data_IF_780858336395
#
_entry.id   IF_780858336395
#
_cell.length_a   1.000
_cell.length_b   1.000
_cell.length_c   1.000
_cell.angle_alpha   90.00
_cell.angle_beta   90.00
_cell.angle_gamma   90.00
#
_symmetry.space_group_name_H-M   'P 1'
#
loop_
_entity.id
_entity.type
_entity.pdbx_description
1 polymer ?
#
# COMPACT_ATOMS: atom_id res chain seq x y z
N UNK A 1 -44.29 -6.38 -5.94
CA UNK A 1 -44.08 -7.55 -6.23
C UNK A 1 -42.44 -6.95 -6.53
N UNK A 2 -41.81 -5.82 -5.34
CA UNK A 2 -40.87 -5.24 -6.01
C UNK A 2 -39.25 -5.86 -6.13
N UNK A 3 -38.53 -5.16 -7.40
CA UNK A 3 -37.23 -5.67 -7.16
C UNK A 3 -36.29 -5.43 -6.01
N UNK A 4 -35.59 -6.33 -5.14
CA UNK A 4 -35.11 -6.28 -4.26
C UNK A 4 -33.59 -5.98 -4.98
N UNK A 5 -32.89 -4.80 -4.42
CA UNK A 5 -31.52 -4.04 -5.17
C UNK A 5 -30.89 -4.61 -4.14
N UNK A 6 -30.18 -5.73 -4.84
CA UNK A 6 -28.98 -6.25 -3.63
C UNK A 6 -27.82 -5.17 -3.65
N UNK A 7 -27.82 -4.44 -2.65
CA UNK A 7 -26.86 -3.59 -1.78
C UNK A 7 -25.24 -4.45 -1.83
N UNK A 8 -24.46 -3.36 -1.87
CA UNK A 8 -23.14 -4.05 -2.08
C UNK A 8 -22.50 -4.25 -0.89
N UNK A 9 -22.23 -5.88 -1.32
CA UNK A 9 -21.82 -6.40 -0.15
C UNK A 9 -20.65 -5.58 0.47
N UNK A 10 -21.25 -5.19 2.18
CA UNK A 10 -20.23 -4.79 3.24
C UNK A 10 -19.00 -6.01 3.82
N UNK A 11 -17.96 -5.18 3.42
CA UNK A 11 -16.49 -4.98 4.15
C UNK A 11 -16.08 -6.91 4.11
N UNK A 12 -16.14 -7.13 3.05
CA UNK A 12 -15.16 -7.80 2.72
C UNK A 12 -13.99 -7.82 1.56
N UNK A 13 -13.02 -8.45 1.93
CA UNK A 13 -11.64 -8.38 0.80
C UNK A 13 -12.28 -9.07 -0.26
N UNK A 14 -13.08 -9.00 -0.83
CA UNK A 14 -13.69 -9.49 -2.51
C UNK A 14 -12.74 -9.76 -3.24
N UNK A 15 -12.75 -10.36 -4.54
CA UNK A 15 -12.20 -9.92 -5.69
C UNK A 15 -10.91 -8.43 -5.50
N UNK A 16 -9.73 -8.82 -5.26
CA UNK A 16 -8.84 -8.13 -4.75
C UNK A 16 -8.20 -7.67 -6.42
N UNK A 17 -8.43 -6.76 -6.83
CA UNK A 17 -7.79 -6.51 -8.75
C UNK A 17 -6.44 -7.18 -8.87
N UNK A 18 -6.25 -8.17 -9.08
CA UNK A 18 -5.12 -8.78 -8.67
C UNK A 18 -3.82 -8.00 -10.01
N UNK A 19 -4.56 -7.65 -10.82
CA UNK A 19 -3.73 -6.55 -12.02
C UNK A 19 -3.69 -5.55 -11.33
N UNK A 20 -4.39 -4.83 -10.54
CA UNK A 20 -3.64 -3.33 -9.55
C UNK A 20 -2.92 -3.79 -8.85
N UNK A 21 -2.65 -4.72 -8.26
CA UNK A 21 -1.62 -5.14 -7.18
C UNK A 21 -0.58 -5.58 -8.04
N UNK A 22 -0.41 -6.22 -8.64
CA UNK A 22 1.00 -6.84 -9.78
C UNK A 22 1.36 -5.71 -10.16
N UNK A 23 0.86 -4.32 -10.71
CA UNK A 23 0.52 -3.09 -11.29
C UNK A 23 1.45 -2.31 -10.18
N UNK A 24 1.22 -2.20 -9.31
CA UNK A 24 1.63 -1.49 -7.99
C UNK A 24 3.13 -2.22 -7.77
N UNK A 25 3.39 -4.12 -7.26
CA UNK A 25 4.18 -3.91 -7.39
C UNK A 25 5.58 -3.68 -8.65
N UNK A 26 5.46 -3.68 -9.76
CA UNK A 26 5.92 -3.59 -10.71
C UNK A 26 6.16 -1.73 -10.62
N UNK A 27 5.58 -0.68 -10.43
CA UNK A 27 5.84 0.72 -10.35
C UNK A 27 7.00 0.72 -8.97
N UNK A 28 6.61 -0.22 -7.68
CA UNK A 28 7.42 0.17 -6.48
C UNK A 28 8.73 -0.68 -6.87
N UNK A 29 9.09 -1.35 -7.63
CA UNK A 29 10.13 -2.55 -8.13
C UNK A 29 10.56 -1.67 -9.14
N UNK A 30 10.56 -1.05 -9.60
CA UNK A 30 11.05 0.09 -11.03
C UNK A 30 11.69 1.45 -10.23
N UNK A 31 11.20 1.86 -9.33
CA UNK A 31 11.80 2.96 -8.38
C UNK A 31 12.51 2.70 -7.29
N UNK A 32 12.24 1.48 -6.38
CA UNK A 32 13.09 0.80 -5.23
C UNK A 32 14.64 0.58 -6.07
N UNK A 33 14.56 -0.45 -7.31
CA UNK A 33 15.71 -0.71 -8.10
C UNK A 33 15.48 -0.26 -9.40
N UNK A 34 16.08 0.94 -9.55
CA UNK A 34 16.76 1.58 -10.66
C UNK A 34 17.76 1.24 -11.50
N UNK A 35 18.51 0.14 -11.20
CA UNK A 35 19.38 -0.61 -11.29
C UNK A 35 19.13 -2.00 -12.44
N UNK A 36 17.53 -2.27 -11.88
CA UNK A 36 17.58 -3.36 -12.39
C UNK A 36 17.41 -4.65 -11.81
N UNK A 37 18.76 -4.53 -10.64
CA UNK A 37 18.92 -5.16 -9.39
C UNK A 37 18.43 -5.34 -8.12
N UNK A 38 17.16 -6.82 -8.89
CA UNK A 38 16.25 -7.03 -7.88
C UNK A 38 16.57 -8.51 -6.91
N UNK A 39 17.09 -8.20 -5.82
CA UNK A 39 17.68 -9.30 -4.85
C UNK A 39 16.57 -11.11 -5.44
N UNK A 40 17.09 -11.84 -5.62
CA UNK A 40 16.86 -13.19 -5.29
C UNK A 40 15.56 -13.47 -4.32
N UNK A 41 15.80 -12.92 -3.11
CA UNK A 41 14.60 -13.03 -1.95
C UNK A 41 13.43 -12.37 -2.38
N UNK A 42 13.82 -11.02 -3.07
CA UNK A 42 12.70 -10.20 -3.32
C UNK A 42 11.72 -10.89 -4.59
N UNK A 43 12.48 -11.61 -5.44
CA UNK A 43 12.03 -12.35 -7.34
C UNK A 43 10.92 -13.73 -6.25
N UNK A 44 11.63 -14.22 -5.11
CA UNK A 44 11.17 -15.14 -4.53
C UNK A 44 9.76 -14.71 -3.98
N UNK A 45 9.53 -14.05 -3.40
CA UNK A 45 8.22 -12.97 -2.76
C UNK A 45 7.17 -12.63 -3.67
N UNK A 46 7.68 -12.46 -4.95
CA UNK A 46 6.75 -12.22 -6.01
C UNK A 46 6.49 -13.70 -6.74
N UNK A 47 6.67 -14.44 -6.16
CA UNK A 47 6.29 -15.96 -6.86
C UNK A 47 4.92 -16.53 -6.87
N UNK A 48 3.85 -15.32 -6.65
CA UNK A 48 2.15 -15.21 -6.47
C UNK A 48 1.87 -16.88 -7.53
N UNK A 49 0.72 -17.79 -6.49
CA UNK A 49 0.33 -18.63 -7.24
C UNK A 49 -0.91 -18.04 -8.64
N UNK A 50 -0.60 -18.40 -9.65
CA UNK A 50 -1.85 -17.93 -11.01
C UNK A 50 -3.16 -18.19 -10.47
N UNK A 51 -3.94 -16.79 -10.66
CA UNK A 51 -5.48 -16.77 -9.97
C UNK A 51 -5.75 -15.73 -9.04
N UNK A 52 -6.67 -15.27 -8.60
CA UNK A 52 -6.97 -13.85 -8.10
C UNK A 52 -6.50 -14.12 -6.55
N UNK A 53 -6.06 -12.92 -6.29
CA UNK A 53 -5.66 -12.56 -5.23
C UNK A 53 -6.58 -12.75 -4.20
N UNK A 54 -6.88 -13.08 -3.22
CA UNK A 54 -8.03 -13.15 -1.92
C UNK A 54 -7.35 -12.54 -0.72
N UNK A 55 -8.15 -12.20 0.37
CA UNK A 55 -7.67 -11.89 2.01
C UNK A 55 -7.22 -13.75 2.27
N UNK A 56 -7.35 -14.54 1.85
CA UNK A 56 -6.61 -15.56 2.42
C UNK A 56 -5.23 -15.50 1.40
N UNK A 57 -5.33 -15.32 0.20
CA UNK A 57 -3.83 -15.26 -0.18
C UNK A 57 -2.66 -14.26 0.58
N UNK A 58 -3.36 -13.21 0.97
CA UNK A 58 -2.89 -12.19 1.90
C UNK A 58 -1.91 -12.58 3.30
N UNK A 59 -3.19 -13.56 4.02
CA UNK A 59 -3.08 -14.31 5.08
C UNK A 59 -1.56 -15.07 5.29
N UNK A 60 -0.81 -15.73 3.95
CA UNK A 60 -0.10 -16.44 4.19
C UNK A 60 1.21 -15.66 3.35
N UNK A 61 2.34 -16.38 3.85
CA UNK A 61 3.84 -15.86 3.16
C UNK A 61 3.94 -16.03 1.82
N UNK A 62 4.34 -14.80 1.21
CA UNK A 62 5.30 -14.48 1.69
C UNK A 62 5.02 -12.36 2.29
N UNK A 63 3.56 -12.17 2.54
CA UNK A 63 2.62 -11.81 3.20
C UNK A 63 2.91 -11.76 4.55
N UNK A 64 2.65 -11.04 5.39
CA UNK A 64 3.21 -10.36 6.61
C UNK A 64 1.37 -9.94 7.63
N UNK A 65 1.41 -10.17 8.72
CA UNK A 65 0.27 -8.85 9.00
C UNK A 65 0.71 -8.30 9.46
N UNK A 66 0.61 -6.93 9.27
CA UNK A 66 1.41 -5.70 9.68
C UNK A 66 0.11 -4.89 10.90
N UNK A 67 -0.43 -5.26 11.40
CA UNK A 67 -1.60 -4.67 11.86
C UNK A 67 -3.15 -4.86 11.60
N UNK A 68 -3.68 -3.86 11.98
CA UNK A 68 -5.44 -3.89 12.03
C UNK A 68 -5.78 -2.39 11.46
N UNK A 69 -6.52 -2.12 10.57
CA UNK A 69 -7.52 -0.61 9.75
C UNK A 69 -8.20 -0.17 11.17
N UNK A 70 -7.99 0.60 10.86
CA UNK A 70 -8.63 1.78 12.12
C UNK A 70 -10.36 1.50 12.89
N UNK A 71 -11.20 0.64 12.06
CA UNK A 71 -12.05 -0.61 11.79
C UNK A 71 -11.80 -1.34 13.34
N UNK A 72 -10.39 -1.66 13.53
CA UNK A 72 -10.42 -2.64 14.36
C UNK A 72 -10.34 -3.81 14.12
N UNK A 73 -10.87 -4.35 12.97
CA UNK A 73 -11.79 -5.48 13.11
C UNK A 73 -10.48 -6.24 11.71
N UNK A 74 -10.42 -4.98 10.78
CA UNK A 74 -9.52 -6.21 9.64
C UNK A 74 -8.17 -5.70 9.78
N UNK A 75 -7.57 -7.13 9.13
CA UNK A 75 -6.35 -7.08 8.93
C UNK A 75 -5.67 -6.08 7.80
N UNK A 76 -4.13 -5.45 8.15
CA UNK A 76 -3.59 -4.73 7.35
C UNK A 76 -2.65 -5.72 7.07
N UNK A 77 -2.33 -5.80 5.72
CA UNK A 77 -0.85 -6.93 5.46
C UNK A 77 0.20 -5.93 4.34
N UNK A 78 0.96 -6.52 4.42
CA UNK A 78 2.52 -6.01 3.77
C UNK A 78 3.54 -7.16 3.57
N UNK A 79 3.82 -6.55 2.41
CA UNK A 79 4.81 -7.53 1.66
C UNK A 79 6.34 -6.52 1.83
N UNK A 80 7.33 -7.33 2.44
CA UNK A 80 8.76 -6.92 2.68
C UNK A 80 9.33 -6.81 1.16
N UNK A 81 9.32 -5.60 0.23
CA UNK A 81 10.24 -5.63 -0.78
C UNK A 81 11.45 -5.01 -0.48
N UNK A 82 11.71 -3.99 0.56
CA UNK A 82 13.01 -3.68 0.71
C UNK A 82 13.26 -2.63 -0.47
N UNK A 83 14.50 -1.61 -0.87
CA UNK A 83 15.16 -1.06 -1.61
C UNK A 83 16.84 -1.28 -2.06
N UNK A 84 17.13 -0.64 -2.52
CA UNK A 84 19.10 -1.06 -2.75
C UNK A 84 19.39 -0.41 -2.11
N UNK A 85 19.56 0.09 -1.13
CA UNK A 85 19.90 0.88 0.34
C UNK A 85 19.16 0.38 1.52
N UNK A 86 17.62 -0.29 1.40
CA UNK A 86 16.72 -0.59 2.83
C UNK A 86 16.12 -1.81 2.51
N UNK A 87 16.33 -3.11 3.09
CA UNK A 87 15.70 -4.22 2.71
C UNK A 87 14.59 -4.05 3.49
N UNK A 88 14.50 -3.51 4.05
CA UNK A 88 12.88 -3.82 5.48
C UNK A 88 11.97 -2.34 4.92
N UNK A 89 11.99 -1.83 4.08
CA UNK A 89 10.21 -1.07 3.77
C UNK A 89 9.62 -2.22 3.22
N UNK A 90 7.93 -2.10 3.39
CA UNK A 90 7.54 -2.67 2.39
C UNK A 90 6.28 -2.11 2.16
N UNK A 91 5.33 -2.55 1.26
CA UNK A 91 4.46 -2.66 0.59
C UNK A 91 2.79 -2.81 1.51
N UNK A 92 2.17 -2.05 1.87
CA UNK A 92 1.33 -2.26 2.55
C UNK A 92 0.01 -2.28 2.05
N UNK A 93 -0.90 -3.00 2.47
CA UNK A 93 -2.03 -3.27 1.37
C UNK A 93 -3.43 -3.39 2.56
N UNK A 94 -4.31 -2.12 3.25
CA UNK A 94 -4.92 -2.32 3.89
C UNK A 94 -6.16 -2.06 3.14
N UNK A 95 -7.26 -3.15 3.41
CA UNK A 95 -8.20 -3.37 3.08
C UNK A 95 -9.33 -2.30 3.54
N UNK A 96 -9.93 -1.72 2.42
CA UNK A 96 -10.88 -0.33 2.47
C UNK A 96 -12.68 0.00 1.53
N UNK A 97 -13.29 0.51 2.10
CA UNK A 97 -14.86 0.40 1.31
C UNK A 97 -14.36 1.35 0.26
N UNK A 98 -13.34 1.33 -1.36
CA UNK A 98 -13.55 1.39 -2.54
C UNK A 98 -13.79 0.66 -3.46
N UNK A 99 -13.66 1.26 -4.83
CA UNK A 99 -14.14 0.27 -5.81
C UNK A 99 -12.76 -0.53 -6.32
N UNK A 100 -11.50 -0.23 -5.69
CA UNK A 100 -10.24 -1.32 -5.55
C UNK A 100 -10.09 -2.30 -4.19
N UNK A 101 -11.35 -1.85 -3.39
CA UNK A 101 -11.14 -2.93 -2.38
C UNK A 101 -9.86 -2.73 -1.20
N UNK A 102 -8.99 -2.03 -1.54
CA UNK A 102 -7.58 -1.84 -0.82
C UNK A 102 -7.12 -0.15 -0.78
N UNK A 103 -6.42 0.22 0.01
CA UNK A 103 -5.34 1.31 -0.06
C UNK A 103 -3.93 0.68 -0.47
N UNK A 104 -2.99 1.23 -0.97
CA UNK A 104 -1.56 0.89 -0.43
C UNK A 104 -1.00 2.22 -0.47
N UNK A 105 -0.15 1.86 0.67
CA UNK A 105 0.58 2.58 1.19
C UNK A 105 2.16 2.04 1.51
N UNK A 106 3.21 3.03 1.43
CA UNK A 106 4.91 2.21 1.37
C UNK A 106 4.98 2.67 3.15
N UNK A 107 5.23 1.72 3.79
CA UNK A 107 6.02 1.92 5.17
C UNK A 107 7.35 1.16 5.24
N UNK A 108 7.97 2.95 5.42
CA UNK A 108 9.79 2.87 5.33
C UNK A 108 10.18 1.99 6.77
N UNK A 109 9.27 1.74 7.90
CA UNK A 109 10.03 0.81 9.13
C UNK A 109 10.78 1.11 9.39
N UNK A 110 12.07 2.66 9.51
CA UNK A 110 12.83 3.08 9.90
C UNK A 110 12.95 3.97 11.15
N UNK A 111 11.69 4.31 11.68
CA UNK A 111 11.53 4.26 13.12
C UNK A 111 11.95 3.49 14.16
N UNK A 112 13.09 3.85 14.50
CA UNK A 112 13.75 2.96 15.55
C UNK A 112 13.34 4.20 17.25
N UNK A 113 12.64 3.87 17.40
CA UNK A 113 12.66 4.32 18.66
C UNK A 113 13.88 4.03 20.03
N UNK A 114 13.96 4.69 19.90
CA UNK A 114 15.70 5.02 21.46
C UNK A 114 16.83 4.82 20.57
N UNK A 115 17.12 5.20 19.82
CA UNK A 115 18.96 4.52 19.15
C UNK A 115 19.02 5.46 19.74
N UNK A 116 20.17 5.35 20.68
CA UNK A 116 21.16 5.90 21.42
C UNK A 116 22.35 5.67 20.41
N UNK A 117 22.24 6.32 19.18
CA UNK A 117 23.47 6.49 18.08
C UNK A 117 24.56 8.02 18.68
N UNK A 118 25.77 7.57 18.75
CA UNK A 118 26.76 8.40 18.69
C UNK A 118 26.53 9.72 17.54
N UNK A 119 26.97 10.49 17.47
CA UNK A 119 26.90 11.69 16.45
C UNK A 119 27.06 11.30 14.44
N UNK A 120 28.03 10.69 14.68
CA UNK A 120 28.09 9.93 12.76
C UNK A 120 27.31 9.16 12.73
N UNK A 121 26.84 8.41 13.34
CA UNK A 121 25.74 7.00 13.41
C UNK A 121 24.65 7.56 13.59
N UNK A 122 24.03 8.15 13.79
CA UNK A 122 22.90 9.47 14.00
C UNK A 122 22.64 10.16 12.50
N UNK A 123 24.11 10.39 12.60
CA UNK A 123 24.08 11.65 10.60
C UNK A 123 23.57 10.49 9.80
N UNK A 124 24.05 8.93 9.63
CA UNK A 124 23.62 8.54 8.42
C UNK A 124 22.57 8.04 8.27
N UNK A 125 21.80 7.23 10.15
CA UNK A 125 20.69 7.21 10.24
C UNK A 125 19.61 8.52 9.95
N UNK A 126 19.71 9.59 9.61
CA UNK A 126 18.86 10.88 9.51
C UNK A 126 18.89 10.72 7.53
N UNK A 127 20.28 10.48 7.19
CA UNK A 127 20.22 10.14 5.23
C UNK A 127 19.64 9.26 5.27
N UNK A 128 19.49 8.12 6.20
CA UNK A 128 18.61 6.72 5.76
C UNK A 128 17.18 7.13 5.48
N UNK A 129 16.59 7.50 6.40
CA UNK A 129 15.31 8.22 6.74
C UNK A 129 14.96 9.09 5.61
N UNK A 130 15.58 9.72 5.13
CA UNK A 130 15.35 10.68 4.67
C UNK A 130 15.79 10.15 2.98
N UNK A 131 15.89 9.36 2.46
CA UNK A 131 15.94 8.96 1.38
C UNK A 131 15.20 7.97 1.47
N UNK A 132 14.55 7.06 2.42
CA UNK A 132 12.96 6.23 2.85
C UNK A 132 11.75 7.03 2.01
N UNK A 133 12.07 7.83 3.40
CA UNK A 133 11.05 8.87 3.07
C UNK A 133 10.81 9.24 1.65
N UNK A 134 11.94 9.83 1.51
CA UNK A 134 11.84 10.32 -0.45
C UNK A 134 11.23 9.33 -1.13
N UNK A 135 11.79 7.77 -1.25
CA UNK A 135 11.27 6.64 -1.99
C UNK A 135 9.94 6.52 -1.74
N UNK A 136 9.55 6.51 -0.46
CA UNK A 136 7.93 6.15 -0.26
C UNK A 136 7.09 7.60 -0.87
N UNK A 137 7.85 8.45 -1.09
CA UNK A 137 6.99 9.89 -1.85
C UNK A 137 7.02 9.87 -3.24
N UNK A 138 8.13 9.23 -3.71
CA UNK A 138 8.04 8.88 -5.27
C UNK A 138 7.00 7.15 -5.54
N UNK A 139 7.23 6.62 -4.85
CA UNK A 139 6.54 5.28 -5.08
C UNK A 139 4.92 5.89 -4.98
N UNK A 140 4.06 6.13 -3.95
CA UNK A 140 3.05 6.81 -3.54
C UNK A 140 2.52 7.86 -4.77
N UNK A 141 3.59 8.56 -5.30
CA UNK A 141 3.19 9.98 -6.50
C UNK A 141 2.98 8.77 -7.79
N UNK A 142 3.78 7.86 -7.91
CA UNK A 142 3.61 7.11 -9.80
C UNK A 142 2.61 6.15 -9.20
N UNK A 143 1.95 5.83 -8.17
CA UNK A 143 1.07 4.80 -8.34
C UNK A 143 -0.54 5.71 -8.05
N UNK A 144 -0.49 7.45 -7.98
CA UNK A 144 -1.42 7.84 -7.84
C UNK A 144 -1.57 8.59 -9.55
N UNK A 145 -0.97 8.36 -10.35
CA UNK A 145 -0.21 8.97 -11.46
C UNK A 145 -1.10 7.92 -12.59
N UNK A 146 -0.63 6.76 -11.96
CA UNK A 146 -0.60 5.29 -12.42
C UNK A 146 -2.64 5.22 -12.52
N UNK A 147 -3.15 5.56 -11.29
CA UNK A 147 -4.74 5.35 -11.08
C UNK A 147 -4.21 4.52 -9.88
N UNK A 148 -3.65 4.08 -9.40
CA UNK A 148 -3.63 3.13 -8.10
C UNK A 148 -4.13 3.71 -7.10
N UNK A 149 -4.72 2.40 -6.29
CA UNK A 149 -5.84 3.29 -5.10
C UNK A 149 -4.56 3.33 -4.04
N UNK A 150 -4.16 4.57 -3.71
CA UNK A 150 -3.68 5.22 -2.85
C UNK A 150 -4.22 5.92 -1.53
N UNK A 151 -3.83 6.42 -0.39
CA UNK A 151 -4.65 7.10 0.45
C UNK A 151 -5.15 8.48 -0.01
N UNK A 152 -3.81 9.21 -1.00
CA UNK A 152 -3.48 10.78 -1.46
C UNK A 152 -4.57 10.55 -2.58
N UNK A 153 -5.21 9.63 -3.28
CA UNK A 153 -6.09 9.52 -4.27
C UNK A 153 -7.42 9.70 -3.58
N UNK A 154 -7.71 8.81 -2.40
CA UNK A 154 -8.98 8.84 -2.37
C UNK A 154 -9.18 10.11 -1.19
N UNK A 155 -7.97 10.45 -0.46
CA UNK A 155 -8.74 11.63 -0.41
C UNK A 155 -9.36 12.90 -1.08
N UNK A 156 -8.76 12.90 -2.62
CA UNK A 156 -9.09 13.76 -3.40
C UNK A 156 -10.39 13.27 -4.03
N UNK A 157 -10.77 12.23 -4.29
CA UNK A 157 -12.01 11.45 -4.61
C UNK A 157 -13.20 11.65 -3.08
N UNK A 158 -12.85 11.67 -2.59
CA UNK A 158 -13.74 12.25 -0.93
C UNK A 158 -13.66 13.77 -1.01
N UNK A 159 -13.01 14.50 -0.92
CA UNK A 159 -13.38 15.96 -1.04
C UNK A 159 -13.91 16.28 -2.23
N UNK A 160 -13.63 16.03 -3.39
CA UNK A 160 -14.60 16.58 -4.58
C UNK A 160 -15.99 15.50 -4.25
N UNK A 161 -16.00 14.67 -3.99
CA UNK A 161 -17.42 14.05 -3.43
C UNK A 161 -18.21 15.02 -2.80
N UNK A 162 -17.39 15.24 -1.64
CA UNK A 162 -17.94 17.02 -0.78
C UNK A 162 -18.66 17.84 -0.92
N UNK A 163 -17.65 18.15 -1.95
CA UNK A 163 -17.74 19.81 -2.50
C UNK A 163 -18.88 19.56 -3.22
N UNK A 164 -19.35 18.59 -4.02
CA UNK A 164 -20.11 17.72 -5.36
C UNK A 164 -21.60 17.86 -4.36
N UNK A 165 -21.35 17.39 -2.96
CA UNK A 165 -22.28 16.70 -2.20
C UNK A 165 -23.31 18.35 -1.52
N UNK A 166 -21.86 19.32 -1.17
CA UNK A 166 -22.65 20.56 -0.60
C UNK A 166 -23.34 21.44 -1.49
N UNK A 167 -22.78 21.43 -2.76
CA UNK A 167 -23.30 21.82 -4.00
C UNK A 167 -24.90 21.94 -4.70
N UNK A 168 -24.46 20.35 -4.34
CA UNK A 168 -26.21 19.71 -4.69
C UNK A 168 -27.16 20.15 -3.47
N UNK A 169 -27.32 19.99 -2.25
CA UNK A 169 -28.09 20.23 -1.20
C UNK A 169 -28.31 21.65 -0.90
N UNK A 170 -28.00 22.71 -2.04
CA UNK A 170 -28.43 24.25 -1.74
C UNK A 170 -29.15 24.44 -3.03
N UNK A 171 -30.01 23.36 -3.84
CA UNK A 171 -30.83 23.38 -4.60
C UNK A 171 -31.87 23.09 -4.47
#
# INVERSE_FOLDING_TARGET
MEPSASGPEAGGLGELRTESLLRSVEVYLGIAYPSGKIPETVRRRLAWPEGPITGATLAKPPFEKSGRAADGSTPIFALRLGNERYPHMKLQIQPWTNHAGFLLSVNTHDQVAGLDVGTADAQAFRELQAENQRMKEAIESAWEKAGLPTFLQYLREYLASREADLQAGSQ
#
